data_IF_209287158965
#
_entry.id   IF_209287158965
#
_cell.length_a   1.000
_cell.length_b   1.000
_cell.length_c   1.000
_cell.angle_alpha   90.00
_cell.angle_beta   90.00
_cell.angle_gamma   90.00
#
_symmetry.space_group_name_H-M   'P 1'
#
loop_
_entity.id
_entity.type
_entity.pdbx_description
1 polymer ?
#
# COMPACT_ATOMS: atom_id res chain seq x y z
N UNK A 1 5.04 -13.17 7.74
CA UNK A 1 4.38 -13.25 7.94
C UNK A 1 3.68 -12.97 7.62
N UNK A 2 3.72 -13.05 7.53
CA UNK A 2 2.38 -13.51 7.11
C UNK A 2 2.13 -12.28 7.23
N UNK A 3 1.80 -12.21 7.27
CA UNK A 3 0.73 -11.90 6.74
C UNK A 3 0.69 -12.00 5.71
N UNK A 4 1.40 -12.26 4.80
CA UNK A 4 1.34 -12.42 3.36
C UNK A 4 0.31 -13.74 3.34
N UNK A 5 -0.76 -13.69 3.34
CA UNK A 5 -1.70 -14.76 2.99
C UNK A 5 -1.83 -14.94 1.78
N UNK A 6 -1.58 -15.94 1.46
CA UNK A 6 -1.35 -16.59 0.07
C UNK A 6 -2.71 -16.56 -0.40
N UNK A 7 -2.90 -15.81 -1.34
CA UNK A 7 -4.12 -15.46 -2.34
C UNK A 7 -5.07 -14.23 -1.82
N UNK A 8 -4.26 -13.32 -0.73
CA UNK A 8 -4.70 -11.91 -0.22
C UNK A 8 -4.08 -11.12 -1.66
N UNK A 9 -4.94 -9.93 -1.27
CA UNK A 9 -4.34 -8.78 -2.39
C UNK A 9 -3.47 -7.75 -1.89
N UNK A 10 -2.70 -7.53 -2.69
CA UNK A 10 -1.38 -6.49 -2.53
C UNK A 10 -1.85 -5.34 -3.16
N UNK A 11 -2.02 -3.99 -2.15
CA UNK A 11 -1.91 -2.36 -2.12
C UNK A 11 -1.14 -1.76 -2.09
N UNK A 12 -0.10 -0.89 -3.29
CA UNK A 12 0.45 -0.14 -2.87
C UNK A 12 0.36 1.06 -3.57
N UNK A 13 0.63 2.26 -2.36
CA UNK A 13 0.52 3.72 -2.87
C UNK A 13 2.12 4.13 -2.63
N UNK A 14 2.17 4.60 -4.14
CA UNK A 14 3.58 5.31 -4.03
C UNK A 14 3.16 6.83 -4.01
N UNK A 15 4.18 7.87 -3.11
CA UNK A 15 4.15 9.32 -2.86
C UNK A 15 5.44 9.10 -3.22
N UNK A 16 5.69 11.23 -3.51
CA UNK A 16 6.99 11.77 -3.63
C UNK A 16 7.28 12.24 -1.79
N UNK A 17 8.32 11.72 -0.65
CA UNK A 17 7.64 12.50 0.27
C UNK A 17 7.01 11.51 1.24
N UNK A 18 7.60 11.90 2.44
CA UNK A 18 7.30 10.54 3.37
C UNK A 18 5.79 11.36 4.13
N UNK A 19 5.80 12.25 4.35
CA UNK A 19 4.79 12.94 4.78
C UNK A 19 3.21 12.21 3.98
N UNK A 20 3.45 12.62 2.91
CA UNK A 20 2.22 11.71 1.33
C UNK A 20 2.05 9.90 1.96
N UNK A 21 3.47 9.66 2.16
CA UNK A 21 2.93 8.44 2.61
C UNK A 21 2.75 7.72 3.81
N UNK A 22 2.84 8.81 4.87
CA UNK A 22 2.60 8.28 6.23
C UNK A 22 0.85 8.77 6.32
N UNK A 23 0.64 9.69 5.47
CA UNK A 23 -0.87 10.01 5.62
C UNK A 23 -1.85 8.84 5.02
N UNK A 24 -0.95 8.31 3.27
CA UNK A 24 -1.79 7.37 2.96
C UNK A 24 -2.02 6.45 3.80
N UNK A 25 -0.75 5.50 4.48
CA UNK A 25 -1.25 4.73 5.55
C UNK A 25 -2.02 4.96 6.48
N UNK A 26 -2.30 5.50 6.76
CA UNK A 26 -3.11 5.88 7.91
C UNK A 26 -4.46 5.94 7.39
N UNK A 27 -4.63 6.59 6.32
CA UNK A 27 -6.39 6.34 5.52
C UNK A 27 -6.31 4.90 4.99
N UNK A 28 -5.16 4.31 4.58
CA UNK A 28 -5.78 2.84 4.24
C UNK A 28 -6.40 1.83 5.57
N UNK A 29 -5.28 1.99 6.56
CA UNK A 29 -5.89 1.27 7.53
C UNK A 29 -6.93 1.56 8.44
N UNK A 30 -7.44 2.79 7.82
CA UNK A 30 -8.55 3.78 8.45
C UNK A 30 -10.15 2.85 8.04
N UNK A 31 -10.03 2.52 6.64
CA UNK A 31 -10.68 3.05 5.45
C UNK A 31 -11.37 1.38 4.72
N UNK A 32 -10.59 0.66 5.43
CA UNK A 32 -10.80 -1.12 5.24
C UNK A 32 -9.80 -1.79 6.11
N UNK A 33 -10.31 -3.04 5.61
CA UNK A 33 -9.40 -3.79 7.02
C UNK A 33 -8.51 -4.53 5.50
N UNK A 34 -7.84 -4.03 6.18
CA UNK A 34 -6.42 -4.66 5.52
C UNK A 34 -5.06 -4.25 6.56
N UNK A 35 -3.81 -5.01 6.48
CA UNK A 35 -3.25 -5.18 7.16
C UNK A 35 -1.94 -4.71 6.28
N UNK A 36 -0.96 -3.38 7.13
CA UNK A 36 -0.20 -2.72 6.60
C UNK A 36 1.00 -3.47 6.74
N UNK A 37 1.79 -3.91 5.99
CA UNK A 37 2.77 -4.43 5.76
C UNK A 37 4.18 -4.01 5.77
N UNK A 38 4.05 -2.67 5.24
CA UNK A 38 5.25 -2.20 4.94
C UNK A 38 5.35 -1.14 4.08
N UNK A 39 6.90 -0.07 4.94
CA UNK A 39 6.89 1.06 3.72
C UNK A 39 8.67 0.94 3.08
N UNK A 40 8.74 1.12 1.72
CA UNK A 40 10.10 1.02 1.28
C UNK A 40 10.07 2.80 0.61
N UNK A 41 11.53 2.85 1.42
CA UNK A 41 12.08 4.09 0.43
C UNK A 41 13.49 3.93 -0.18
N UNK A 42 12.77 4.30 -2.18
CA UNK A 42 13.83 3.83 -2.85
C UNK A 42 15.01 4.84 -3.29
N UNK A 43 14.94 6.01 -2.52
CA UNK A 43 15.80 7.25 -2.50
C UNK A 43 14.98 8.14 -3.75
N UNK A 44 15.64 9.49 -3.83
CA UNK A 44 14.94 10.30 -4.52
C UNK A 44 13.81 11.07 -4.16
N UNK A 45 13.30 10.38 -2.71
CA UNK A 45 12.05 11.02 -1.99
C UNK A 45 10.69 10.11 -2.35
N UNK A 46 10.93 9.04 -2.92
CA UNK A 46 9.81 8.27 -3.46
C UNK A 46 9.79 7.08 -2.33
N UNK A 47 8.85 7.03 -1.61
CA UNK A 47 8.00 6.29 -0.59
C UNK A 47 6.89 5.61 -0.93
N UNK A 48 6.81 4.07 -0.97
CA UNK A 48 5.80 3.04 -0.75
C UNK A 48 5.30 2.49 -0.13
N UNK A 49 4.06 2.74 0.61
CA UNK A 49 3.49 1.87 1.32
C UNK A 49 2.42 0.63 0.82
N UNK A 50 2.28 -0.28 1.55
CA UNK A 50 1.66 -1.13 1.03
C UNK A 50 1.00 -2.19 2.21
N UNK A 51 -0.24 -2.66 1.35
CA UNK A 51 -1.48 -3.35 2.26
C UNK A 51 -1.45 -4.26 2.00
N UNK A 52 -1.89 -5.60 2.78
CA UNK A 52 -2.68 -6.78 2.53
C UNK A 52 -4.13 -7.14 2.95
N UNK A 53 -5.05 -7.81 1.76
CA UNK A 53 -6.37 -8.17 2.21
C UNK A 53 -7.21 -8.74 1.06
N UNK A 54 -8.21 -8.91 1.45
CA UNK A 54 -9.17 -8.96 0.33
C UNK A 54 -9.48 -7.87 -0.85
N UNK A 55 -9.54 -8.77 -1.94
CA UNK A 55 -9.20 -7.74 -2.90
C UNK A 55 -10.53 -6.27 -2.68
N UNK A 56 -11.15 -6.69 -2.69
CA UNK A 56 -12.53 -5.47 -2.66
C UNK A 56 -11.81 -4.27 -1.20
N UNK A 57 -11.53 -5.01 -0.04
CA UNK A 57 -11.27 -3.90 0.86
C UNK A 57 -9.92 -3.25 0.55
N UNK A 58 -8.81 -4.08 -0.05
CA UNK A 58 -7.70 -3.68 -0.47
C UNK A 58 -7.54 -2.70 -1.85
N UNK A 59 -8.93 -2.42 -2.51
CA UNK A 59 -9.43 -1.59 -3.54
C UNK A 59 -9.61 -0.22 -2.70
N UNK A 60 -10.60 -0.51 -2.00
CA UNK A 60 -11.10 0.46 -1.27
C UNK A 60 -10.39 1.38 -0.33
N UNK A 61 -9.32 0.74 0.21
CA UNK A 61 -8.14 1.30 1.00
C UNK A 61 -6.87 1.79 0.36
N UNK A 62 -6.32 1.40 -0.99
CA UNK A 62 -5.88 2.52 -2.39
C UNK A 62 -6.12 3.24 -2.35
N UNK A 63 -7.94 3.36 -2.86
CA UNK A 63 -8.41 4.89 -3.06
C UNK A 63 -8.70 5.74 -2.03
N UNK A 64 -8.67 5.25 -1.06
CA UNK A 64 -8.50 5.81 0.17
C UNK A 64 -7.07 6.96 0.62
N UNK A 65 -6.18 5.96 0.40
CA UNK A 65 -4.94 6.33 0.49
C UNK A 65 -4.28 7.54 -0.78
N UNK A 66 -4.66 7.06 -2.07
CA UNK A 66 -4.28 8.12 -2.34
C UNK A 66 -4.80 9.07 -2.67
N UNK A 67 -6.07 9.41 -1.75
CA UNK A 67 -6.79 10.72 -1.88
C UNK A 67 -6.03 11.33 -0.58
N UNK A 68 -5.58 10.85 0.54
CA UNK A 68 -4.92 11.07 1.35
C UNK A 68 -3.65 11.73 0.97
N UNK A 69 -2.89 11.25 0.14
CA UNK A 69 -1.59 11.59 -0.36
C UNK A 69 -1.81 12.62 -1.23
N UNK A 70 -2.72 13.03 -2.03
CA UNK A 70 -2.97 13.99 -3.01
C UNK A 70 -3.17 15.40 -1.77
N UNK A 71 -3.67 15.19 -0.90
CA UNK A 71 -4.19 16.44 -0.18
C UNK A 71 -3.16 16.86 0.33
N UNK A 72 -2.13 16.50 0.94
CA UNK A 72 -1.15 16.78 1.67
C UNK A 72 0.37 16.67 0.92
N UNK A 73 0.70 15.75 -0.30
CA UNK A 73 1.59 16.10 -1.10
C UNK A 73 1.70 15.75 -2.21
N UNK A 74 2.51 14.64 -2.80
CA UNK A 74 2.12 14.25 -4.31
C UNK A 74 2.07 12.42 -4.87
N UNK A 75 1.30 12.05 -4.61
CA UNK A 75 0.50 11.20 -5.35
C UNK A 75 1.74 10.69 -6.43
N UNK A 76 2.59 9.69 -6.49
CA UNK A 76 2.96 8.91 -7.72
C UNK A 76 2.13 7.80 -8.38
N UNK A 77 1.88 7.08 -7.78
CA UNK A 77 1.49 6.19 -8.27
C UNK A 77 0.30 5.08 -7.18
N UNK A 78 -0.30 4.25 -7.58
CA UNK A 78 -1.67 3.09 -6.92
C UNK A 78 -1.67 2.12 -8.08
N UNK A 79 -1.81 1.59 -7.11
CA UNK A 79 -1.46 -0.06 -7.83
C UNK A 79 -1.86 -1.60 -7.08
N UNK A 80 -3.30 -2.18 -7.37
CA UNK A 80 -3.51 -3.03 -6.42
C UNK A 80 -3.15 -4.47 -7.77
N UNK A 81 -2.41 -5.39 -7.09
CA UNK A 81 -2.64 -6.55 -7.17
C UNK A 81 -3.02 -7.78 -7.26
N UNK A 82 -4.50 -8.24 -7.61
CA UNK A 82 -5.26 -8.79 -6.56
C UNK A 82 -5.06 -10.49 -6.05
N UNK A 83 -4.19 -11.24 -6.70
CA UNK A 83 -3.27 -12.23 -6.58
C UNK A 83 -2.12 -12.43 -6.84
N UNK A 84 -1.14 -11.89 -5.77
CA UNK A 84 0.36 -11.79 -6.42
C UNK A 84 0.99 -13.79 -6.65
N UNK A 85 1.52 -13.79 -7.54
CA UNK A 85 2.11 -14.95 -7.74
C UNK A 85 3.16 -15.32 -6.48
N UNK A 86 3.03 -16.39 -6.09
CA UNK A 86 4.11 -17.25 -5.36
C UNK A 86 5.36 -16.69 -4.81
N UNK A 87 5.91 -16.58 -6.03
CA UNK A 87 7.34 -15.77 -6.33
C UNK A 87 7.58 -14.34 -6.01
N UNK A 88 6.63 -13.55 -6.13
CA UNK A 88 6.49 -12.61 -5.92
C UNK A 88 6.47 -12.07 -4.30
N UNK A 89 5.57 -12.61 -3.52
CA UNK A 89 5.42 -13.15 -1.97
C UNK A 89 6.85 -12.98 -1.23
N UNK A 90 7.93 -14.10 -2.29
CA UNK A 90 9.32 -14.09 -1.28
C UNK A 90 9.92 -12.43 -1.54
N UNK A 91 9.88 -11.52 -2.44
CA UNK A 91 10.50 -10.30 -2.46
C UNK A 91 9.72 -9.02 -1.91
N UNK A 92 8.48 -9.34 -0.92
CA UNK A 92 7.97 -8.34 -0.35
C UNK A 92 8.17 -7.90 0.73
N UNK A 93 7.76 -6.65 1.47
CA UNK A 93 9.04 -6.43 2.92
C UNK A 93 7.65 -7.70 3.55
N UNK A 94 8.06 -7.64 5.06
CA UNK A 94 7.18 -8.30 6.00
C UNK A 94 7.60 -9.46 6.55
#
# INVERSE_FOLDING_TARGET
MATGDSGSALGMVETKGLVGAIEAADAMVKAARVTLIGKEQIGGGYVTVMVRGDVGAVKASTDAGAAAAERVGELVSVHVIPRPHAEVEAILPG
#
